data_IF_132421329622
#
_entry.id   IF_132421329622
#
_cell.length_a   1.000
_cell.length_b   1.000
_cell.length_c   1.000
_cell.angle_alpha   90.00
_cell.angle_beta   90.00
_cell.angle_gamma   90.00
#
_symmetry.space_group_name_H-M   'P 1'
#
loop_
_entity.id
_entity.type
_entity.pdbx_description
1 polymer ?
#
# COMPACT_ATOMS: atom_id res chain seq x y z
N UNK A 1 -9.34 -69.48 -17.76
CA UNK A 1 -8.09 -69.75 -18.27
C UNK A 1 -7.93 -68.61 -19.60
N UNK A 2 -6.96 -67.79 -19.70
CA UNK A 2 -7.27 -66.67 -20.44
C UNK A 2 -7.10 -64.88 -19.61
N UNK A 3 -6.32 -64.54 -19.42
CA UNK A 3 -5.95 -63.90 -18.17
C UNK A 3 -6.38 -62.00 -18.30
N UNK A 4 -6.20 -62.02 -17.38
CA UNK A 4 -6.10 -60.23 -16.89
C UNK A 4 -5.26 -59.26 -17.41
N UNK A 5 -6.17 -58.44 -18.55
CA UNK A 5 -5.26 -57.70 -18.96
C UNK A 5 -4.89 -56.64 -17.72
N UNK A 6 -3.58 -56.43 -17.32
CA UNK A 6 -2.42 -55.52 -16.26
C UNK A 6 -2.55 -54.28 -17.53
N UNK A 7 -3.40 -53.35 -16.65
CA UNK A 7 -3.75 -51.63 -17.09
C UNK A 7 -1.83 -51.03 -16.53
N UNK A 8 -0.79 -51.48 -17.29
CA UNK A 8 0.42 -50.26 -16.72
C UNK A 8 -0.01 -49.02 -16.85
N UNK A 9 0.91 -48.70 -15.63
CA UNK A 9 0.47 -46.75 -15.30
C UNK A 9 0.47 -46.06 -16.58
N UNK A 10 -0.11 -45.16 -16.76
CA UNK A 10 0.56 -43.78 -17.56
C UNK A 10 0.30 -42.70 -16.20
N UNK A 11 1.33 -42.78 -15.39
CA UNK A 11 1.63 -40.99 -14.97
C UNK A 11 1.66 -39.94 -16.12
N UNK A 12 0.35 -39.19 -15.87
CA UNK A 12 0.45 -37.75 -16.54
C UNK A 12 -0.28 -36.63 -15.19
N UNK A 13 0.66 -35.83 -15.06
CA UNK A 13 0.38 -34.05 -14.87
C UNK A 13 -0.48 -33.97 -13.65
N UNK A 14 0.76 -34.77 -12.11
CA UNK A 14 -0.13 -33.41 -11.13
C UNK A 14 1.21 -31.92 -11.55
N UNK A 15 0.38 -31.03 -12.42
CA UNK A 15 0.68 -29.72 -12.81
C UNK A 15 0.81 -29.19 -11.17
N UNK A 16 1.78 -29.10 -10.41
CA UNK A 16 2.11 -28.44 -9.26
C UNK A 16 2.06 -27.07 -10.12
N UNK A 17 1.08 -26.35 -9.60
CA UNK A 17 0.96 -24.73 -9.51
C UNK A 17 1.56 -24.54 -8.66
N UNK A 18 3.12 -24.48 -8.38
CA UNK A 18 4.14 -24.38 -8.24
C UNK A 18 3.82 -22.47 -8.56
N UNK A 19 3.16 -21.88 -7.88
CA UNK A 19 3.78 -20.08 -7.91
C UNK A 19 4.85 -20.20 -7.31
N UNK A 20 5.94 -19.41 -8.51
CA UNK A 20 6.78 -19.08 -8.05
C UNK A 20 6.74 -18.47 -7.15
N UNK A 21 7.13 -18.45 -5.74
CA UNK A 21 7.17 -17.27 -4.91
C UNK A 21 8.09 -16.74 -5.29
N UNK A 22 7.96 -15.76 -6.26
CA UNK A 22 9.00 -14.41 -6.66
C UNK A 22 9.47 -14.02 -5.04
N UNK A 23 10.67 -14.15 -4.66
CA UNK A 23 11.10 -13.98 -3.23
C UNK A 23 12.06 -12.85 -3.56
N UNK A 24 11.75 -11.84 -4.09
CA UNK A 24 12.43 -10.55 -4.74
C UNK A 24 11.58 -9.70 -3.67
N UNK A 25 12.14 -8.66 -2.65
CA UNK A 25 11.91 -7.86 -1.45
C UNK A 25 11.01 -7.09 -1.80
N UNK A 26 9.54 -7.30 -1.26
CA UNK A 26 8.31 -6.00 -1.64
C UNK A 26 9.05 -5.08 -1.16
N UNK A 27 8.34 -3.43 -1.44
CA UNK A 27 8.76 -2.98 -0.66
C UNK A 27 7.67 -2.62 0.24
N UNK A 28 7.53 -2.39 1.38
CA UNK A 28 6.70 -2.29 2.54
C UNK A 28 7.03 -1.22 3.26
N UNK A 29 5.98 0.08 4.40
CA UNK A 29 6.16 0.46 4.68
C UNK A 29 6.58 -0.09 6.48
N UNK A 30 7.94 0.37 7.42
CA UNK A 30 7.98 -0.17 8.35
C UNK A 30 7.39 0.11 10.00
N UNK A 31 7.16 -0.36 10.77
CA UNK A 31 6.12 -0.23 12.11
C UNK A 31 5.96 0.94 12.14
N UNK A 32 7.41 2.34 12.35
CA UNK A 32 7.23 3.46 12.79
C UNK A 32 6.24 4.36 11.74
N UNK A 33 7.05 3.65 10.59
CA UNK A 33 5.88 4.74 9.38
C UNK A 33 4.51 4.43 9.50
N UNK A 34 4.44 2.97 9.61
CA UNK A 34 2.61 2.23 9.67
C UNK A 34 1.93 3.24 11.13
N UNK A 35 2.47 3.30 12.16
CA UNK A 35 2.19 4.36 13.42
C UNK A 35 2.03 5.76 13.03
N UNK A 36 2.93 6.06 12.20
CA UNK A 36 2.45 7.61 11.90
C UNK A 36 1.37 8.04 11.23
N UNK A 37 1.57 7.40 9.60
CA UNK A 37 0.29 7.09 8.54
C UNK A 37 -1.16 6.51 9.48
N UNK A 38 -1.17 5.41 10.28
CA UNK A 38 -2.33 5.27 11.16
C UNK A 38 -2.64 6.09 12.44
N UNK A 39 -2.21 7.03 12.99
CA UNK A 39 -2.33 7.83 13.56
C UNK A 39 -3.24 9.19 13.03
N UNK A 40 -2.52 9.50 12.10
CA UNK A 40 -3.14 10.50 10.90
C UNK A 40 -4.50 9.63 10.71
N UNK A 41 -4.64 9.00 9.77
CA UNK A 41 -5.62 7.97 9.76
C UNK A 41 -7.12 8.12 10.59
N UNK A 42 -6.40 7.78 12.17
CA UNK A 42 -7.57 8.05 13.48
C UNK A 42 -7.73 8.75 13.52
N UNK A 43 -7.02 9.93 13.40
CA UNK A 43 -7.64 11.52 13.60
C UNK A 43 -8.58 11.71 12.46
N UNK A 44 -8.65 11.58 11.44
CA UNK A 44 -9.13 11.88 10.38
C UNK A 44 -10.51 10.82 10.03
N UNK A 45 -10.72 9.94 10.04
CA UNK A 45 -11.80 8.95 10.72
C UNK A 45 -12.57 9.92 11.75
N UNK A 46 -11.91 9.65 12.84
CA UNK A 46 -12.65 11.01 13.71
C UNK A 46 -13.42 12.40 13.56
N UNK A 47 -12.92 12.83 12.56
CA UNK A 47 -13.19 14.20 12.04
C UNK A 47 -14.05 13.81 10.99
N UNK A 48 -14.62 12.45 10.55
CA UNK A 48 -15.33 12.05 9.47
C UNK A 48 -14.98 12.05 7.67
N UNK A 49 -13.66 12.55 7.94
CA UNK A 49 -12.94 12.79 6.35
C UNK A 49 -12.87 11.33 6.01
N UNK A 50 -12.15 10.18 6.82
CA UNK A 50 -11.82 9.44 6.02
C UNK A 50 -12.69 8.12 6.70
N UNK A 51 -12.75 6.91 5.63
CA UNK A 51 -13.33 6.02 5.87
C UNK A 51 -12.91 4.75 5.80
N UNK A 52 -12.24 4.40 4.88
CA UNK A 52 -11.17 3.07 4.32
C UNK A 52 -10.09 3.68 3.78
N UNK A 53 -9.18 2.62 4.15
CA UNK A 53 -7.78 2.45 3.40
C UNK A 53 -7.08 0.90 2.83
N UNK A 54 -6.64 0.87 1.59
CA UNK A 54 -6.26 -0.30 1.01
C UNK A 54 -4.64 -0.21 1.43
N UNK A 55 -3.71 -1.19 1.41
CA UNK A 55 -2.22 -1.45 1.21
C UNK A 55 -1.89 -1.82 0.12
N UNK A 56 -0.80 -0.97 -0.36
CA UNK A 56 -0.18 -1.95 -1.98
C UNK A 56 0.70 -1.99 -1.71
N UNK A 57 1.26 -3.16 -1.72
CA UNK A 57 2.51 -3.07 -1.94
C UNK A 57 3.19 -4.13 -3.44
N UNK A 58 4.46 -3.14 -3.62
CA UNK A 58 4.98 -3.83 -4.72
C UNK A 58 6.38 -3.72 -5.22
N UNK A 59 7.13 -4.19 -6.10
CA UNK A 59 8.63 -4.15 -5.94
C UNK A 59 9.05 -2.61 -6.54
N UNK A 60 8.28 -2.01 -6.85
CA UNK A 60 8.71 -0.62 -6.59
C UNK A 60 8.60 0.50 -6.00
N UNK A 61 7.63 0.04 -5.24
CA UNK A 61 6.81 0.76 -3.89
C UNK A 61 5.52 0.49 -3.03
N UNK A 62 5.68 0.91 -1.85
CA UNK A 62 4.62 0.26 -1.08
C UNK A 62 3.44 1.83 -1.05
N UNK A 63 2.52 1.63 -0.88
CA UNK A 63 1.23 2.66 -0.85
C UNK A 63 0.03 2.62 0.18
N UNK A 64 -0.42 3.69 0.65
CA UNK A 64 -1.32 3.60 1.79
C UNK A 64 -2.83 4.25 1.16
N UNK A 65 -3.28 3.72 0.37
CA UNK A 65 -4.58 4.47 -0.31
C UNK A 65 -5.75 4.62 0.67
N UNK A 66 -6.07 6.13 0.85
CA UNK A 66 -7.51 6.36 1.30
C UNK A 66 -8.77 6.73 0.73
N UNK A 67 -9.27 6.00 1.37
CA UNK A 67 -10.98 6.46 0.82
C UNK A 67 -11.69 7.19 1.38
N UNK A 68 -12.62 8.05 0.81
CA UNK A 68 -14.27 8.46 1.32
C UNK A 68 -15.07 7.78 1.42
N UNK A 69 -15.29 6.79 0.25
CA UNK A 69 -16.19 5.57 0.43
C UNK A 69 -16.02 4.78 -0.62
N UNK A 70 -16.32 3.36 -0.60
CA UNK A 70 -15.54 1.70 -0.47
C UNK A 70 -15.82 2.20 -2.61
N UNK A 71 -16.63 2.92 -3.20
CA UNK A 71 -16.31 2.79 -4.64
C UNK A 71 -15.88 3.91 -5.52
N UNK A 72 -14.82 5.06 -5.03
CA UNK A 72 -14.09 5.77 -4.98
C UNK A 72 -13.01 5.95 -5.87
N UNK A 73 -12.09 6.90 -6.52
CA UNK A 73 -10.77 6.50 -6.78
C UNK A 73 -10.31 6.76 -4.86
N UNK A 74 -9.26 6.73 -4.63
CA UNK A 74 -8.45 7.05 -3.34
C UNK A 74 -8.19 8.80 -3.50
N UNK A 75 -8.76 9.27 -2.21
CA UNK A 75 -8.58 10.91 -1.63
C UNK A 75 -7.68 11.01 -2.00
N UNK A 76 -6.64 10.25 -1.32
CA UNK A 76 -4.87 10.35 -1.22
C UNK A 76 -4.47 8.68 -1.03
N UNK A 77 -3.16 8.98 -1.36
CA UNK A 77 -2.34 8.21 -1.63
C UNK A 77 -0.61 7.93 -1.18
N UNK A 78 -0.50 7.58 -0.07
CA UNK A 78 0.88 7.75 0.57
C UNK A 78 1.50 6.93 -0.03
N UNK A 79 3.07 7.24 -0.62
CA UNK A 79 3.89 6.72 -1.51
C UNK A 79 4.73 6.38 -0.61
N UNK A 80 5.76 5.06 -0.93
CA UNK A 80 7.09 4.81 -0.29
C UNK A 80 7.72 4.33 -1.24
N UNK A 81 8.76 4.98 -1.95
CA UNK A 81 9.78 5.03 -3.39
C UNK A 81 11.08 4.83 -2.90
N UNK A 82 11.81 4.06 -2.49
CA UNK A 82 13.07 4.23 -2.15
C UNK A 82 13.74 4.08 -2.76
N UNK A 83 13.94 3.40 -4.29
CA UNK A 83 14.54 4.41 -5.49
C UNK A 83 14.52 6.17 -5.44
N UNK A 84 13.79 6.37 -4.95
CA UNK A 84 13.97 8.13 -4.97
C UNK A 84 14.51 8.63 -3.87
N UNK A 85 15.01 7.78 -2.71
CA UNK A 85 16.18 8.02 -1.48
C UNK A 85 16.94 9.33 -1.51
N UNK A 86 17.41 9.07 -2.59
CA UNK A 86 18.84 9.98 -2.88
C UNK A 86 18.37 11.71 -3.63
N UNK A 87 17.08 11.16 -4.27
CA UNK A 87 16.70 12.10 -5.58
C UNK A 87 15.96 12.98 -4.47
N UNK A 88 14.96 13.24 -5.11
CA UNK A 88 13.68 13.81 -4.93
C UNK A 88 12.50 13.56 -3.42
N UNK A 89 13.41 12.36 -3.27
CA UNK A 89 12.95 12.07 -1.94
C UNK A 89 11.83 10.38 -1.83
N UNK A 90 12.20 9.92 -1.09
CA UNK A 90 11.09 8.87 -1.11
C UNK A 90 9.72 8.41 -0.48
N UNK A 91 9.54 9.14 0.01
CA UNK A 91 8.05 9.53 0.39
C UNK A 91 7.02 10.39 -0.08
N UNK A 92 5.99 10.30 -0.56
CA UNK A 92 5.16 11.30 -1.57
C UNK A 92 3.37 11.42 -0.97
N UNK A 93 2.84 12.44 -1.18
CA UNK A 93 1.19 12.46 -0.76
C UNK A 93 1.03 12.42 -2.64
N UNK A 94 -0.06 11.74 -2.67
CA UNK A 94 -0.80 12.09 -4.25
C UNK A 94 -2.30 11.91 -3.98
N UNK A 95 -2.20 13.30 -4.68
CA UNK A 95 -4.16 13.58 -4.40
C UNK A 95 -4.84 12.49 -5.35
N UNK A 96 -6.52 12.47 -5.32
CA UNK A 96 -7.17 12.25 -6.42
C UNK A 96 -6.75 12.27 -7.74
N UNK A 97 -7.06 12.07 -9.30
CA UNK A 97 -6.26 12.36 -10.23
C UNK A 97 -5.04 12.69 -10.20
N UNK A 98 -3.92 12.24 -9.33
CA UNK A 98 -2.29 12.10 -10.18
C UNK A 98 -1.20 13.23 -9.31
N UNK A 99 -2.40 14.30 -8.94
CA UNK A 99 -1.41 15.36 -8.57
C UNK A 99 -0.59 14.48 -7.29
N UNK A 100 1.45 15.06 -7.31
CA UNK A 100 1.81 15.58 -6.03
C UNK A 100 1.36 16.87 -5.41
N UNK A 101 1.00 16.23 -3.75
CA UNK A 101 0.41 16.99 -3.43
C UNK A 101 1.96 17.65 -2.81
N UNK A 102 2.45 16.74 -2.01
CA UNK A 102 3.68 16.54 -1.15
C UNK A 102 5.00 15.72 -1.75
N UNK A 103 6.36 16.06 -1.29
CA UNK A 103 7.31 14.93 -1.68
C UNK A 103 8.50 15.16 -0.65
N UNK A 104 9.03 14.41 -0.38
CA UNK A 104 10.35 14.45 0.74
C UNK A 104 10.89 13.19 1.07
N UNK A 105 11.81 13.41 1.74
CA UNK A 105 12.72 12.31 2.66
C UNK A 105 12.96 11.80 3.75
N UNK A 106 11.49 12.46 5.06
CA UNK A 106 10.63 12.48 5.76
C UNK A 106 9.44 12.31 5.76
N UNK A 107 8.65 11.36 6.21
CA UNK A 107 7.47 10.67 6.12
C UNK A 107 6.46 11.58 7.08
N UNK A 108 6.69 12.12 8.17
CA UNK A 108 6.08 13.78 9.33
C UNK A 108 5.88 14.53 8.36
N UNK A 109 7.11 15.00 7.15
CA UNK A 109 6.96 16.56 6.92
C UNK A 109 6.20 16.55 5.73
N UNK A 110 6.29 15.28 4.97
CA UNK A 110 5.08 15.27 4.22
C UNK A 110 3.84 14.84 4.45
N UNK A 111 3.38 14.16 5.36
CA UNK A 111 2.44 14.65 6.37
C UNK A 111 1.49 15.18 6.92
N UNK A 112 2.55 16.38 7.05
CA UNK A 112 2.16 17.72 7.82
C UNK A 112 0.95 18.44 6.98
N UNK A 113 0.80 17.95 5.23
CA UNK A 113 -0.34 18.59 4.80
C UNK A 113 -1.93 18.37 5.22
N UNK A 114 -2.02 17.10 6.25
CA UNK A 114 -3.09 16.77 6.60
C UNK A 114 -3.24 17.27 7.68
N UNK A 115 -2.89 17.84 8.21
CA UNK A 115 -3.10 18.84 9.46
C UNK A 115 -3.64 19.68 9.92
N UNK A 116 -4.97 20.28 9.67
CA UNK A 116 -5.67 21.25 10.24
C UNK A 116 -4.38 22.31 10.44
N UNK A 117 -4.70 23.85 10.31
CA UNK A 117 -4.46 24.69 10.91
C UNK A 117 -4.81 24.84 12.59
N UNK A 118 -4.25 24.85 13.68
CA UNK A 118 -4.83 24.76 14.90
C UNK A 118 -5.84 26.20 14.81
N UNK A 119 -6.89 25.66 14.74
CA UNK A 119 -8.29 26.75 15.16
C UNK A 119 -7.82 27.98 15.67
N UNK A 120 -7.17 29.13 15.75
CA UNK A 120 -6.66 30.15 16.87
C UNK A 120 -8.39 30.85 17.04
N UNK A 121 -9.27 30.27 17.69
CA UNK A 121 -10.40 30.91 17.88
C UNK A 121 -10.66 30.70 19.43
N UNK A 122 -9.83 30.95 20.49
CA UNK A 122 -9.36 31.48 21.70
C UNK A 122 -8.46 32.58 21.83
N UNK A 123 -8.61 33.95 21.90
CA UNK A 123 -9.48 35.02 22.76
C UNK A 123 -10.20 36.16 22.04
#
# INVERSE_FOLDING_TARGET
MVPLRRWRSGATAETAYARPVDNAPQISFDRRELNIILGIYGSKVAQGEWRDYALNFDHERAAFCVFRRTSELPLYRIVKQPRLARKQGMYAVIAQGGAIVRRGHDLEQVLKTFRRKPDLSVI
#
